data_IF_536665254267
#
_entry.id   IF_536665254267
#
_cell.length_a   1.000
_cell.length_b   1.000
_cell.length_c   1.000
_cell.angle_alpha   90.00
_cell.angle_beta   90.00
_cell.angle_gamma   90.00
#
_symmetry.space_group_name_H-M   'P 1'
#
loop_
_entity.id
_entity.type
_entity.pdbx_description
1 polymer ?
#
# COMPACT_ATOMS: atom_id res chain seq x y z
N UNK A 1 6.32 8.90 18.81
CA UNK A 1 7.23 7.32 17.62
C UNK A 1 6.73 6.44 17.69
N UNK A 2 5.94 6.03 16.38
CA UNK A 2 5.47 4.73 16.31
C UNK A 2 6.79 3.56 15.72
N UNK A 3 6.87 2.23 16.30
CA UNK A 3 7.65 1.51 15.37
C UNK A 3 7.04 0.84 14.31
N UNK A 4 7.07 1.60 13.25
CA UNK A 4 6.70 1.24 11.87
C UNK A 4 7.11 -0.20 11.59
N UNK A 5 8.33 -0.68 11.84
CA UNK A 5 8.48 -1.78 11.32
C UNK A 5 7.84 -3.27 12.06
N UNK A 6 7.72 -2.96 13.88
CA UNK A 6 6.64 -4.02 13.86
C UNK A 6 5.29 -3.91 13.64
N UNK A 7 4.50 -2.53 13.44
CA UNK A 7 3.42 -2.43 13.00
C UNK A 7 3.50 -3.19 10.94
N UNK A 8 4.20 -3.39 10.29
CA UNK A 8 3.90 -3.74 9.27
C UNK A 8 4.35 -5.71 9.60
N UNK A 9 4.67 -5.63 10.09
CA UNK A 9 4.84 -6.87 10.48
C UNK A 9 3.65 -7.81 10.74
N UNK A 10 2.79 -6.76 11.98
CA UNK A 10 1.85 -7.46 12.73
C UNK A 10 0.87 -7.59 11.30
N UNK A 11 0.44 -6.24 10.84
CA UNK A 11 -0.97 -6.60 9.37
C UNK A 11 -0.08 -7.40 8.15
N UNK A 12 1.07 -7.85 8.45
CA UNK A 12 1.60 -8.71 6.79
C UNK A 12 1.44 -10.18 7.68
N UNK A 13 1.30 -10.26 9.19
CA UNK A 13 1.00 -12.00 9.08
C UNK A 13 -0.35 -12.18 9.37
N UNK A 14 -1.15 -11.34 9.75
CA UNK A 14 -2.78 -11.13 10.03
C UNK A 14 -3.23 -11.48 8.72
N UNK A 15 -2.30 -10.56 7.47
CA UNK A 15 -3.04 -10.81 5.99
C UNK A 15 -2.91 -12.32 5.45
N UNK A 16 -1.39 -12.84 5.72
CA UNK A 16 -1.12 -14.07 5.69
C UNK A 16 -2.01 -15.22 5.96
N UNK A 17 -2.73 -14.84 7.08
CA UNK A 17 -3.31 -16.24 7.62
C UNK A 17 -4.75 -16.23 6.88
N UNK A 18 -5.12 -15.18 6.63
CA UNK A 18 -6.45 -14.77 6.42
C UNK A 18 -6.81 -14.92 4.74
N UNK A 19 -5.26 -14.99 3.80
CA UNK A 19 -5.71 -15.28 2.46
C UNK A 19 -4.72 -15.99 1.87
N UNK A 20 -4.71 -16.96 2.30
CA UNK A 20 -3.74 -18.24 2.32
C UNK A 20 -3.01 -18.58 0.62
N UNK A 21 -3.66 -17.88 -0.34
CA UNK A 21 -4.37 -17.89 -1.92
C UNK A 21 -3.08 -17.13 -2.39
N UNK A 22 -3.16 -16.32 -1.79
CA UNK A 22 -2.24 -14.82 -1.97
C UNK A 22 -0.88 -15.18 -1.54
N UNK A 23 0.92 -15.60 -2.11
CA UNK A 23 1.29 -15.24 -1.34
C UNK A 23 2.13 -13.95 -0.89
N UNK A 24 1.89 -13.84 -0.08
CA UNK A 24 2.71 -12.02 0.96
C UNK A 24 4.00 -12.34 0.88
N UNK A 25 4.81 -11.82 0.39
CA UNK A 25 6.56 -11.41 0.09
C UNK A 25 6.76 -10.50 0.96
N UNK A 26 7.43 -10.36 2.02
CA UNK A 26 8.31 -8.88 2.37
C UNK A 26 9.48 -8.86 2.88
N UNK A 27 9.95 -7.59 2.79
CA UNK A 27 11.30 -7.35 3.22
C UNK A 27 11.61 -5.59 4.30
N UNK A 28 10.78 -6.10 5.60
CA UNK A 28 11.26 -5.34 6.49
C UNK A 28 12.28 -4.91 7.02
N UNK A 29 13.13 -3.54 7.33
CA UNK A 29 13.77 -3.20 7.78
C UNK A 29 13.79 -2.83 8.89
N UNK A 30 14.71 -3.29 10.55
CA UNK A 30 13.59 -3.31 11.55
C UNK A 30 14.23 -2.13 12.44
N UNK A 31 13.49 -1.57 13.21
CA UNK A 31 13.19 -0.70 14.15
C UNK A 31 13.41 0.79 13.65
N UNK A 32 12.25 0.95 12.27
CA UNK A 32 12.31 1.81 11.85
C UNK A 32 11.02 2.77 12.31
N UNK A 33 11.32 3.98 12.45
CA UNK A 33 10.42 4.74 13.54
C UNK A 33 9.93 5.86 13.24
N UNK A 34 8.33 6.23 12.41
CA UNK A 34 7.70 7.04 12.70
C UNK A 34 7.16 8.14 13.28
N UNK A 35 7.04 9.32 12.78
CA UNK A 35 5.91 10.15 13.38
C UNK A 35 4.56 10.28 13.12
N UNK A 36 3.61 9.24 13.31
CA UNK A 36 2.28 9.71 12.58
C UNK A 36 1.41 8.56 13.68
N UNK A 37 0.23 9.05 13.17
CA UNK A 37 -1.09 8.27 14.11
C UNK A 37 -1.24 6.90 13.94
N UNK A 38 -1.62 6.12 14.89
CA UNK A 38 -1.38 4.48 14.54
C UNK A 38 -2.95 4.64 13.80
N UNK A 39 -3.92 5.15 13.87
CA UNK A 39 -5.52 5.10 13.27
C UNK A 39 -5.07 5.56 11.89
N UNK A 40 -4.29 6.60 11.52
CA UNK A 40 -4.37 5.87 10.23
C UNK A 40 -3.28 5.26 9.67
N UNK A 41 -2.27 4.74 10.30
CA UNK A 41 -1.71 3.33 9.94
C UNK A 41 -3.03 2.59 9.15
N UNK A 42 -4.07 2.43 10.81
CA UNK A 42 -4.85 1.13 10.27
C UNK A 42 -5.93 1.35 9.04
N UNK A 43 -5.79 2.48 8.82
CA UNK A 43 -6.66 2.66 7.73
C UNK A 43 -5.95 2.69 6.06
N UNK A 44 -4.44 3.13 6.20
CA UNK A 44 -3.70 2.67 4.91
C UNK A 44 -3.55 1.43 5.08
N UNK A 45 -3.02 0.76 5.67
CA UNK A 45 -2.71 -0.78 5.61
C UNK A 45 -3.83 -1.50 5.19
N UNK A 46 -5.31 -1.39 5.77
CA UNK A 46 -6.20 -2.05 5.37
C UNK A 46 -6.89 -1.27 3.89
N UNK A 47 -6.52 -0.47 3.81
CA UNK A 47 -6.92 -0.02 1.99
C UNK A 47 -6.22 -0.65 1.12
N UNK A 48 -4.91 -0.67 1.55
CA UNK A 48 -3.81 -0.89 0.41
C UNK A 48 -3.73 -2.62 0.00
N UNK A 49 -4.03 -3.65 1.93
CA UNK A 49 -4.48 -4.75 1.49
C UNK A 49 -5.75 -5.00 0.50
N UNK A 50 -6.50 -4.23 1.07
CA UNK A 50 -7.63 -4.60 0.27
C UNK A 50 -7.61 -4.33 -1.18
N UNK A 51 -7.05 -3.17 -1.47
CA UNK A 51 -7.38 -3.00 -2.73
C UNK A 51 -6.34 -4.39 -3.68
N UNK A 52 -5.36 -4.76 -3.54
CA UNK A 52 -4.88 -5.53 -3.78
C UNK A 52 -5.36 -7.13 -3.86
N UNK A 53 -5.93 -6.84 -2.87
CA UNK A 53 -7.22 -8.37 -2.94
C UNK A 53 -8.15 -8.57 -3.82
N UNK A 54 -8.59 -7.39 -4.19
CA UNK A 54 -9.67 -7.16 -4.98
C UNK A 54 -9.21 -7.24 -6.53
N UNK A 55 -7.92 -6.47 -6.56
CA UNK A 55 -7.30 -6.54 -7.90
C UNK A 55 -6.67 -7.97 -8.46
N UNK A 56 -6.44 -8.99 -7.34
CA UNK A 56 -6.06 -10.35 -7.46
C UNK A 56 -6.64 -11.16 -7.73
N UNK A 57 -8.20 -10.78 -7.75
CA UNK A 57 -9.44 -12.27 -7.95
C UNK A 57 -9.00 -13.23 -8.77
N UNK A 58 -9.08 -12.45 -10.13
CA UNK A 58 -8.36 -13.17 -11.45
C UNK A 58 -7.42 -13.72 -11.81
N UNK A 59 -6.47 -13.01 -10.91
CA UNK A 59 -4.76 -13.41 -11.36
C UNK A 59 -4.39 -14.73 -10.56
N UNK A 60 -3.80 -15.00 -11.87
CA UNK A 60 -2.82 -16.14 -11.56
C UNK A 60 -1.50 -15.90 -10.97
N UNK A 61 -1.45 -17.12 -10.21
CA UNK A 61 -0.03 -16.86 -8.81
C UNK A 61 0.09 -15.68 -8.01
N UNK A 62 -1.16 -15.34 -7.83
CA UNK A 62 -1.53 -13.89 -7.39
C UNK A 62 -0.39 -13.86 -6.04
N UNK A 63 0.56 -12.28 -5.98
CA UNK A 63 1.36 -12.11 -5.04
C UNK A 63 1.17 -10.58 -4.31
N UNK A 64 1.68 -10.53 -3.14
CA UNK A 64 1.70 -9.11 -2.61
C UNK A 64 3.42 -9.25 -1.98
N UNK A 65 3.87 -8.31 -2.61
CA UNK A 65 4.95 -7.60 -2.00
C UNK A 65 5.01 -6.41 -1.45
N UNK A 66 5.57 -6.39 -0.19
CA UNK A 66 5.59 -5.28 0.76
C UNK A 66 7.08 -5.05 0.89
N UNK A 67 7.16 -4.21 1.36
CA UNK A 67 8.88 -3.66 1.85
C UNK A 67 9.00 -1.97 2.81
N UNK A 68 9.86 -2.41 3.32
CA UNK A 68 9.83 -1.08 4.32
C UNK A 68 11.59 -0.68 4.74
N UNK A 69 11.90 0.54 4.30
CA UNK A 69 13.26 0.49 3.78
C UNK A 69 13.70 2.09 4.59
N UNK A 70 14.61 2.16 5.24
CA UNK A 70 15.15 3.55 5.34
C UNK A 70 16.58 3.88 4.35
N UNK A 71 16.13 4.87 3.50
CA UNK A 71 17.16 5.73 2.60
C UNK A 71 17.44 6.96 2.78
N UNK A 72 18.67 7.15 2.96
CA UNK A 72 19.06 8.19 3.71
C UNK A 72 18.31 8.75 5.07
N UNK A 73 17.25 9.94 5.00
CA UNK A 73 17.05 10.10 6.21
C UNK A 73 15.17 9.38 6.24
N UNK A 74 14.37 9.05 5.05
CA UNK A 74 13.67 8.78 4.83
C UNK A 74 13.45 7.45 4.89
N UNK A 75 11.75 7.19 5.68
CA UNK A 75 11.54 5.85 5.67
C UNK A 75 10.27 5.65 4.21
N UNK A 76 10.78 4.52 3.54
CA UNK A 76 9.98 3.97 2.35
C UNK A 76 9.51 3.05 2.43
N UNK A 77 7.74 2.94 2.26
CA UNK A 77 6.96 2.15 2.16
C UNK A 77 6.87 1.27 1.17
N UNK A 78 6.99 0.33 0.44
CA UNK A 78 6.34 -0.44 -1.03
C UNK A 78 5.45 -1.06 -0.68
N UNK A 79 4.15 -1.12 -1.81
CA UNK A 79 3.59 -1.91 -1.55
C UNK A 79 3.36 -2.19 -2.85
N UNK A 80 3.61 -3.54 -3.67
CA UNK A 80 3.42 -3.92 -5.46
C UNK A 80 2.32 -5.70 -5.21
N UNK A 81 1.39 -5.12 -6.25
CA UNK A 81 0.60 -6.50 -6.57
C UNK A 81 0.86 -6.86 -7.99
N UNK A 82 0.70 -8.29 -8.58
CA UNK A 82 0.96 -8.58 -9.52
C UNK A 82 -0.69 -9.00 -10.06
N UNK A 83 -1.54 -7.72 -10.21
CA UNK A 83 -2.41 -7.64 -10.75
C UNK A 83 -2.64 -7.23 -12.29
N UNK A 84 -3.51 -6.83 -12.40
CA UNK A 84 -4.11 -6.33 -14.13
C UNK A 84 -3.30 -4.80 -14.13
N UNK A 85 -3.27 -4.06 -13.28
CA UNK A 85 -2.58 -3.14 -13.12
C UNK A 85 -3.46 -1.51 -13.42
N UNK A 86 -2.91 -0.64 -14.28
CA UNK A 86 -4.10 0.45 -14.53
C UNK A 86 -3.51 1.22 -15.41
N UNK A 87 -3.86 1.25 -16.75
CA UNK A 87 -3.54 2.29 -17.96
C UNK A 87 -3.94 3.54 -18.20
N UNK A 88 -5.03 3.78 -17.44
CA UNK A 88 -5.36 5.30 -17.03
C UNK A 88 -4.63 6.07 -16.20
N UNK A 89 -5.22 7.64 -17.12
CA UNK A 89 -4.44 8.37 -16.08
C UNK A 89 -4.24 8.64 -14.33
N UNK A 90 -3.19 8.41 -13.98
CA UNK A 90 -2.80 7.82 -12.52
C UNK A 90 -3.31 9.36 -11.54
N UNK A 91 -3.23 9.86 -11.73
CA UNK A 91 -4.25 11.39 -11.01
C UNK A 91 -5.56 11.11 -11.12
N UNK A 92 -6.08 9.83 -11.58
CA UNK A 92 -7.37 9.50 -11.21
C UNK A 92 -7.79 8.71 -10.32
N UNK A 93 -6.86 7.65 -9.81
CA UNK A 93 -6.86 6.99 -9.07
C UNK A 93 -7.21 7.69 -7.69
N UNK A 94 -6.46 8.78 -7.57
CA UNK A 94 -6.83 9.32 -6.00
C UNK A 94 -7.85 10.54 -6.11
N UNK A 95 -8.47 10.61 -7.18
CA UNK A 95 -10.07 11.15 -7.10
C UNK A 95 -10.71 10.43 -6.04
N UNK A 96 -11.75 11.10 -5.30
CA UNK A 96 -13.00 10.68 -4.50
C UNK A 96 -13.94 10.05 -5.72
N UNK A 97 -14.51 8.82 -5.34
CA UNK A 97 -15.33 7.85 -6.21
C UNK A 97 -14.77 7.59 -7.97
N UNK A 98 -13.32 7.55 -7.92
CA UNK A 98 -12.85 7.05 -9.07
C UNK A 98 -12.62 5.44 -9.07
N UNK A 99 -13.22 4.30 -9.41
CA UNK A 99 -13.35 3.11 -9.25
C UNK A 99 -13.51 2.53 -10.94
N UNK A 100 -12.05 1.31 -10.84
CA UNK A 100 -12.03 0.56 -11.68
C UNK A 100 -12.78 -0.29 -11.50
N UNK A 101 -13.26 -1.02 -10.39
CA UNK A 101 -13.92 -1.85 -9.70
C UNK A 101 -15.34 -1.43 -8.72
N UNK A 102 -15.87 -2.98 -8.57
CA UNK A 102 -17.21 -2.37 -7.54
C UNK A 102 -17.22 -2.22 -6.55
N UNK A 103 -16.37 -1.46 -6.17
CA UNK A 103 -15.64 -0.11 -4.79
C UNK A 103 -15.97 1.23 -4.64
N UNK A 104 -16.21 1.93 -3.26
CA UNK A 104 -16.40 3.19 -3.28
C UNK A 104 -15.91 4.08 -4.42
N UNK A 105 -14.62 3.57 -4.38
CA UNK A 105 -13.41 4.70 -5.09
C UNK A 105 -13.24 5.83 -4.32
N UNK A 106 -12.90 5.46 -2.94
CA UNK A 106 -12.34 5.97 -1.60
C UNK A 106 -10.98 6.01 -0.94
N UNK A 107 -10.84 4.85 -1.36
CA UNK A 107 -9.50 4.56 -0.73
C UNK A 107 -8.44 5.04 -0.77
N UNK A 108 -7.88 5.28 -2.13
CA UNK A 108 -6.82 5.59 -2.86
C UNK A 108 -7.28 7.10 -2.17
N UNK A 109 -8.09 7.55 -2.72
CA UNK A 109 -8.13 9.33 -2.63
C UNK A 109 -8.05 9.52 -0.66
N UNK A 110 -8.32 8.74 0.26
CA UNK A 110 -8.59 8.84 1.29
C UNK A 110 -6.63 8.50 1.83
N UNK A 111 -5.93 7.60 1.43
CA UNK A 111 -4.71 7.41 1.64
C UNK A 111 -3.83 8.82 1.36
N UNK A 112 -4.36 9.34 0.17
CA UNK A 112 -3.27 10.43 -0.30
C UNK A 112 -3.70 11.43 0.53
N UNK A 113 -4.56 11.64 1.06
CA UNK A 113 -4.92 13.00 1.80
C UNK A 113 -4.54 12.73 2.88
N UNK A 114 -4.82 11.77 3.94
CA UNK A 114 -3.64 11.39 4.88
C UNK A 114 -2.14 11.61 4.85
N UNK A 115 -1.90 11.15 4.00
CA UNK A 115 -0.14 11.41 3.53
C UNK A 115 0.00 12.68 3.40
N UNK A 116 -0.83 13.24 2.33
CA UNK A 116 -0.24 14.79 2.03
C UNK A 116 -0.85 15.87 3.53
N UNK A 117 -1.66 15.58 4.22
CA UNK A 117 -2.14 16.35 5.62
C UNK A 117 -0.94 15.88 5.84
N UNK A 118 -0.16 15.12 6.16
CA UNK A 118 0.78 14.95 7.41
C UNK A 118 2.19 15.12 6.63
N UNK A 119 2.30 16.03 5.65
CA UNK A 119 3.27 16.24 4.58
C UNK A 119 4.45 15.37 4.09
N UNK A 120 3.92 14.28 4.23
CA UNK A 120 4.81 13.07 3.17
C UNK A 120 4.20 12.70 1.69
N UNK A 121 4.58 11.82 1.21
CA UNK A 121 4.58 11.97 0.06
C UNK A 121 3.99 10.09 -0.74
N UNK A 122 3.01 10.15 -1.54
CA UNK A 122 2.19 8.85 -2.14
C UNK A 122 2.73 9.03 -3.65
N UNK A 123 3.95 8.24 -4.36
CA UNK A 123 3.51 7.63 -5.26
C UNK A 123 2.90 6.08 -5.67
N UNK A 124 2.34 6.36 -7.13
CA UNK A 124 1.67 5.22 -7.36
C UNK A 124 2.09 5.03 -9.20
N UNK A 125 2.58 3.75 -8.91
CA UNK A 125 3.65 3.13 -10.68
C UNK A 125 2.66 1.76 -11.29
N UNK A 126 1.81 2.09 -11.80
CA UNK A 126 1.05 0.98 -12.64
C UNK A 126 0.69 0.95 -14.24
N UNK A 127 0.74 -0.17 -14.93
CA UNK A 127 0.13 0.01 -16.34
C UNK A 127 -0.18 -1.80 -16.28
N UNK A 128 -0.78 -2.04 -17.69
CA UNK A 128 -1.51 -3.58 -17.55
C UNK A 128 -0.07 -4.41 -17.74
N UNK A 129 0.95 -4.16 -17.85
CA UNK A 129 2.02 -5.22 -17.68
C UNK A 129 2.57 -5.25 -16.82
N UNK A 130 2.78 -4.32 -15.56
CA UNK A 130 3.53 -4.37 -14.49
C UNK A 130 2.60 -4.45 -13.28
N UNK A 131 1.88 -4.70 -13.28
CA UNK A 131 1.01 -4.32 -11.99
C UNK A 131 0.29 -3.65 -11.20
N UNK A 132 0.47 -3.04 -10.08
CA UNK A 132 0.85 -2.53 -9.22
C UNK A 132 0.94 -2.02 -8.14
N UNK A 133 1.95 -0.42 -8.15
CA UNK A 133 2.97 -0.36 -7.11
C UNK A 133 3.17 1.31 -6.44
N UNK A 134 2.63 0.92 -4.81
CA UNK A 134 2.25 2.71 -4.13
C UNK A 134 3.57 2.71 -3.14
N UNK A 135 3.95 3.54 -3.37
CA UNK A 135 4.93 4.00 -2.54
C UNK A 135 4.93 4.83 -1.67
N UNK A 136 5.10 5.04 -0.72
CA UNK A 136 4.88 6.11 0.67
C UNK A 136 6.28 6.66 1.48
N UNK A 137 6.47 7.55 1.14
CA UNK A 137 7.40 7.98 1.80
C UNK A 137 7.43 9.14 3.06
N UNK A 138 7.84 8.93 4.20
CA UNK A 138 7.81 9.43 5.05
C UNK A 138 9.26 9.86 5.46
N UNK A 139 8.94 11.33 5.44
CA UNK A 139 10.47 12.33 5.54
C UNK A 139 10.44 12.05 7.12
N UNK A 140 11.73 12.45 6.77
CA UNK A 140 12.70 12.37 8.45
C UNK A 140 12.45 14.19 8.78
#
# INVERSE_FOLDING_TARGET
>A
KLNLSEICLVYIEEYKRNYDKIEIIHNIESNLFVNFDHSYLDIIFNNLFKNSIEALISTNNPTIEISLKKIDKNLILTFFDNGPGYDGDIDDLIKPYFSTKNSSGLGLSLINKIITDNSYKMNITTNSYSGFKIEIIFYD
#
